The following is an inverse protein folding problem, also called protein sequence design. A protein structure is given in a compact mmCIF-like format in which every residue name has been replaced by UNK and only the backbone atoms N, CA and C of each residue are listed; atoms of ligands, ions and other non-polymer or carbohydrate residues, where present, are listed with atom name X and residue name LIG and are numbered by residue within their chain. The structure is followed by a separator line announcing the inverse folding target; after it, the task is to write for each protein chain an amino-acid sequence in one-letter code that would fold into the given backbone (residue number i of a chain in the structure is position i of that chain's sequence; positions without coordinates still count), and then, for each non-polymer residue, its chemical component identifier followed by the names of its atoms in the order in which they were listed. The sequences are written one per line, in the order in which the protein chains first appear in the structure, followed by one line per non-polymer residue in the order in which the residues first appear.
data_IF_460389615702
#
_entry.id   IF_460389615702
#
_cell.length_a   1.000
_cell.length_b   1.000
_cell.length_c   1.000
_cell.angle_alpha   90.00
_cell.angle_beta   90.00
_cell.angle_gamma   90.00
#
_symmetry.space_group_name_H-M   'P 1'
#
loop_
_entity.id
_entity.type
_entity.pdbx_description
1 polymer ?
#
# COMPACT_ATOMS: atom_id res chain seq x y z
N UNK A 1 37.37 -24.79 26.07
CA UNK A 1 38.52 -23.98 25.01
C UNK A 1 39.44 -25.39 24.56
N UNK A 2 38.95 -25.62 23.55
CA UNK A 2 40.07 -26.54 22.73
C UNK A 2 40.83 -25.38 21.27
N UNK A 3 42.16 -25.88 21.84
CA UNK A 3 42.53 -24.94 20.62
C UNK A 3 43.77 -26.08 19.26
N UNK A 4 42.87 -25.82 18.47
CA UNK A 4 43.59 -26.51 17.45
C UNK A 4 44.54 -25.42 16.71
N UNK A 5 45.77 -25.60 16.83
CA UNK A 5 46.57 -24.86 15.94
C UNK A 5 46.96 -26.25 14.77
N UNK A 6 46.45 -25.82 13.76
CA UNK A 6 47.21 -26.71 12.34
C UNK A 6 48.22 -25.44 11.46
N UNK A 7 49.55 -25.80 11.38
CA UNK A 7 50.54 -25.01 10.65
C UNK A 7 50.53 -26.12 9.51
N UNK A 8 50.51 -25.45 8.55
CA UNK A 8 51.03 -25.82 7.12
C UNK A 8 52.07 -25.01 6.85
N UNK A 9 53.17 -24.92 6.58
CA UNK A 9 54.44 -24.68 6.05
C UNK A 9 53.94 -25.08 4.62
N UNK A 10 54.29 -24.86 3.59
CA UNK A 10 55.46 -23.95 3.20
C UNK A 10 55.20 -23.58 1.69
N UNK A 11 56.16 -22.52 1.11
CA UNK A 11 57.11 -22.07 0.13
C UNK A 11 56.35 -22.47 -1.20
N UNK A 12 55.89 -21.31 -2.45
CA UNK A 12 56.54 -21.44 -3.73
C UNK A 12 56.71 -19.69 -4.19
N UNK A 13 57.65 -19.41 -4.53
CA UNK A 13 58.58 -18.43 -4.74
C UNK A 13 57.65 -17.90 -5.90
N UNK A 14 57.58 -16.42 -6.39
CA UNK A 14 57.47 -16.15 -7.81
C UNK A 14 57.74 -14.85 -7.58
N UNK A 15 58.52 -14.83 -8.93
CA UNK A 15 59.37 -13.75 -8.56
C UNK A 15 58.70 -11.91 -8.73
N UNK A 16 59.30 -11.13 -8.05
CA UNK A 16 59.03 -9.40 -8.67
C UNK A 16 58.71 -9.04 -10.24
N UNK A 17 58.17 -8.94 -10.36
CA UNK A 17 57.55 -8.05 -11.71
C UNK A 17 56.95 -6.63 -11.66
N UNK A 18 57.89 -5.80 -10.99
CA UNK A 18 57.62 -4.36 -11.12
C UNK A 18 57.01 -3.73 -12.53
N UNK A 19 55.86 -3.53 -12.40
CA UNK A 19 54.95 -2.72 -13.23
C UNK A 19 54.06 -1.08 -13.06
N UNK A 20 55.26 0.14 -13.02
CA UNK A 20 54.79 0.87 -12.34
C UNK A 20 53.10 1.76 -12.76
N UNK A 21 52.16 1.63 -12.30
CA UNK A 21 51.23 2.68 -12.38
C UNK A 21 50.00 3.44 -13.21
N UNK A 22 49.30 2.74 -14.00
CA UNK A 22 47.90 3.10 -14.18
C UNK A 22 47.08 3.59 -13.58
N UNK A 23 46.39 4.76 -13.04
CA UNK A 23 45.37 4.81 -12.39
C UNK A 23 43.80 4.79 -12.41
N UNK A 24 43.23 3.98 -11.52
CA UNK A 24 42.05 3.35 -11.04
C UNK A 24 41.78 3.55 -9.84
N UNK A 25 41.13 4.14 -9.28
CA UNK A 25 39.68 4.91 -9.11
C UNK A 25 39.21 4.00 -8.48
N UNK A 26 39.07 4.44 -7.15
CA UNK A 26 38.25 3.48 -6.12
C UNK A 26 37.22 2.44 -6.45
N UNK A 27 37.40 1.21 -6.53
CA UNK A 27 36.85 0.09 -6.19
C UNK A 27 36.72 -0.19 -4.75
N UNK A 28 36.40 0.48 -4.09
CA UNK A 28 35.77 0.31 -2.69
C UNK A 28 34.27 -0.29 -3.37
N UNK A 29 34.05 -1.36 -3.76
CA UNK A 29 32.42 -1.42 -3.62
C UNK A 29 31.92 -1.39 -2.84
N UNK A 30 31.25 -0.38 -2.57
CA UNK A 30 30.28 -0.62 -1.82
C UNK A 30 29.58 -1.66 -1.84
N UNK A 31 29.59 -2.99 -1.10
CA UNK A 31 28.76 -4.26 -1.03
C UNK A 31 27.74 -3.11 0.10
N UNK A 32 26.80 -2.66 -0.81
CA UNK A 32 25.51 -2.41 -0.20
C UNK A 32 24.95 -3.94 0.26
N UNK A 33 25.20 -4.29 1.68
CA UNK A 33 24.21 -5.15 2.19
C UNK A 33 23.08 -4.07 2.03
N UNK A 34 22.31 -4.58 0.90
CA UNK A 34 21.02 -4.15 1.41
C UNK A 34 20.59 -5.21 2.25
N UNK A 35 20.54 -4.10 3.45
CA UNK A 35 20.05 -5.14 4.27
C UNK A 35 18.62 -5.21 4.26
N UNK A 36 18.09 -6.02 4.08
CA UNK A 36 16.53 -7.03 3.75
C UNK A 36 16.03 -7.28 5.67
N UNK A 37 16.38 -5.82 5.60
CA UNK A 37 15.09 -5.43 7.02
C UNK A 37 14.31 -6.51 6.85
N UNK A 38 14.16 -7.47 7.83
CA UNK A 38 12.68 -8.55 7.90
C UNK A 38 11.98 -7.43 8.31
N UNK A 39 10.84 -7.58 7.77
CA UNK A 39 9.60 -6.79 7.80
C UNK A 39 9.26 -7.72 8.60
N UNK A 40 8.65 -7.47 10.21
CA UNK A 40 8.03 -7.87 11.63
C UNK A 40 6.34 -7.90 10.46
N UNK A 41 5.73 -9.18 9.87
CA UNK A 41 4.88 -9.18 9.67
C UNK A 41 3.71 -8.85 10.25
N UNK A 42 4.04 -9.54 11.35
CA UNK A 42 2.85 -10.08 12.59
C UNK A 42 2.52 -8.32 13.18
N UNK A 43 3.64 -7.38 13.23
CA UNK A 43 3.50 -6.16 13.91
C UNK A 43 2.68 -5.27 12.66
N UNK A 44 3.22 -5.41 11.62
CA UNK A 44 1.95 -4.75 10.75
C UNK A 44 0.44 -5.28 10.35
N UNK A 45 0.43 -6.36 10.27
CA UNK A 45 -0.79 -7.07 11.05
C UNK A 45 -1.51 -6.49 11.75
N UNK A 46 -1.13 -6.41 13.27
CA UNK A 46 -1.08 -5.57 14.31
C UNK A 46 -1.63 -4.18 14.10
N UNK A 47 -0.87 -3.35 13.75
CA UNK A 47 -1.20 -2.00 13.42
C UNK A 47 -2.47 -1.86 12.30
N UNK A 48 -2.28 -2.40 11.56
CA UNK A 48 -3.69 -2.77 10.36
C UNK A 48 -5.11 -3.16 10.91
N UNK A 49 -5.01 -4.07 11.93
CA UNK A 49 -6.02 -4.26 12.68
C UNK A 49 -6.15 -3.40 13.60
N UNK A 50 -5.57 -2.87 14.32
CA UNK A 50 -5.72 -1.54 15.06
C UNK A 50 -6.58 -0.48 13.93
N UNK A 51 -6.20 0.04 13.26
CA UNK A 51 -6.39 0.98 12.32
C UNK A 51 -7.74 0.61 11.88
N UNK A 52 -8.08 -0.06 11.34
CA UNK A 52 -9.48 -0.65 10.84
C UNK A 52 -10.54 -0.60 11.87
N UNK A 53 -10.14 -1.04 13.47
CA UNK A 53 -11.23 -1.00 14.36
C UNK A 53 -11.61 0.31 14.93
N UNK A 54 -10.54 1.23 14.40
CA UNK A 54 -10.88 2.77 15.00
C UNK A 54 -12.39 3.01 13.66
N UNK A 55 -11.91 2.50 12.36
CA UNK A 55 -12.32 3.40 11.51
C UNK A 55 -14.15 2.48 11.33
N UNK A 56 -13.85 0.90 11.99
CA UNK A 56 -15.31 0.56 12.50
C UNK A 56 -15.85 1.09 13.40
N UNK A 57 -15.51 1.59 14.36
CA UNK A 57 -16.33 2.37 15.57
C UNK A 57 -16.95 3.36 14.95
N UNK A 58 -16.67 4.08 14.23
CA UNK A 58 -17.07 5.44 13.44
C UNK A 58 -18.28 4.57 12.74
N UNK A 59 -17.51 4.22 11.81
CA UNK A 59 -18.76 3.44 11.04
C UNK A 59 -20.04 2.74 11.89
N UNK A 60 -20.05 2.14 12.98
CA UNK A 60 -20.95 1.54 13.65
C UNK A 60 -21.76 2.51 14.01
N UNK A 61 -21.10 3.71 14.64
CA UNK A 61 -22.24 4.80 15.10
C UNK A 61 -23.03 5.74 14.10
N UNK A 62 -22.15 5.70 13.05
CA UNK A 62 -23.42 6.33 11.85
C UNK A 62 -23.90 5.36 10.93
N UNK A 63 -24.09 4.31 11.35
CA UNK A 63 -25.29 3.66 10.15
C UNK A 63 -26.51 3.40 10.26
N UNK A 64 -27.03 4.02 10.78
CA UNK A 64 -28.71 4.41 10.96
C UNK A 64 -28.83 5.33 9.81
N UNK A 65 -30.08 5.17 8.82
CA UNK A 65 -30.63 5.93 7.89
C UNK A 65 -31.94 5.90 8.20
N UNK A 66 -32.97 6.85 7.32
CA UNK A 66 -34.21 6.90 6.75
C UNK A 66 -34.19 6.57 5.52
N UNK A 67 -33.63 7.56 4.38
CA UNK A 67 -33.24 6.97 3.27
C UNK A 67 -32.31 7.14 2.47
N UNK A 68 -32.62 6.44 1.07
CA UNK A 68 -31.04 6.39 0.42
C UNK A 68 -30.09 7.37 0.59
N UNK A 69 -30.82 9.14 0.95
CA UNK A 69 -29.79 9.77 0.54
C UNK A 69 -29.43 10.35 1.90
N UNK A 70 -29.92 9.67 2.75
CA UNK A 70 -28.72 9.72 3.56
C UNK A 70 -27.30 8.86 4.01
N UNK A 71 -27.01 8.10 3.38
CA UNK A 71 -26.27 7.64 2.84
C UNK A 71 -24.88 8.13 2.02
N UNK A 72 -24.06 7.48 2.35
CA UNK A 72 -22.85 7.73 1.19
C UNK A 72 -21.77 6.95 1.41
N UNK A 73 -21.05 6.28 0.35
CA UNK A 73 -19.72 5.81 0.62
C UNK A 73 -18.37 6.75 0.82
N UNK A 74 -17.68 6.62 1.80
CA UNK A 74 -16.60 7.33 2.25
C UNK A 74 -15.20 6.51 1.87
N UNK A 75 -14.04 7.23 1.46
CA UNK A 75 -12.93 6.63 1.42
C UNK A 75 -12.64 6.25 2.79
N UNK A 76 -12.28 5.05 3.13
CA UNK A 76 -11.15 4.87 4.65
C UNK A 76 -10.26 4.13 4.48
N UNK A 77 -9.28 4.80 3.53
CA UNK A 77 -8.23 4.45 3.48
C UNK A 77 -6.92 5.25 4.27
N UNK A 78 -6.17 4.48 4.28
CA UNK A 78 -5.38 5.06 5.80
C UNK A 78 -3.83 4.75 4.56
N UNK A 79 -2.65 5.49 5.45
CA UNK A 79 -1.62 4.92 4.90
C UNK A 79 -1.14 3.42 5.54
N UNK A 80 -2.17 2.85 5.97
CA UNK A 80 -1.38 1.71 6.25
C UNK A 80 -2.10 0.52 5.45
N UNK A 81 -3.00 1.11 4.61
CA UNK A 81 -3.53 0.24 3.42
C UNK A 81 -5.05 0.81 3.07
N UNK A 82 -5.77 0.67 1.69
CA UNK A 82 -6.55 1.21 1.33
C UNK A 82 -7.63 0.18 1.07
N UNK A 83 -8.50 0.51 1.03
CA UNK A 83 -10.05 0.15 1.26
C UNK A 83 -11.06 0.24 0.09
N UNK A 84 -12.01 -0.50 0.17
CA UNK A 84 -13.11 -0.08 -0.96
C UNK A 84 -14.53 1.20 -0.83
N UNK A 85 -14.16 1.80 -0.24
CA UNK A 85 -14.48 2.63 0.97
C UNK A 85 -16.03 2.11 1.81
N UNK A 86 -16.57 2.82 2.64
CA UNK A 86 -17.39 2.21 3.44
C UNK A 86 -18.62 2.89 3.61
N UNK A 87 -19.90 2.89 3.52
CA UNK A 87 -21.31 3.33 3.58
C UNK A 87 -21.69 3.76 4.89
N UNK A 88 -21.79 5.01 5.08
CA UNK A 88 -22.19 5.64 6.10
C UNK A 88 -23.11 6.74 6.10
N UNK A 89 -23.77 7.27 7.49
CA UNK A 89 -24.86 8.18 6.97
C UNK A 89 -24.23 9.75 6.72
N UNK A 90 -24.18 10.15 6.34
CA UNK A 90 -23.64 11.24 5.75
C UNK A 90 -23.33 12.66 7.19
N UNK A 91 -24.37 12.34 8.22
CA UNK A 91 -23.72 13.03 9.25
C UNK A 91 -21.72 12.42 9.95
N UNK A 92 -21.70 11.60 9.53
CA UNK A 92 -20.58 11.12 10.15
C UNK A 92 -19.35 11.23 9.29
N UNK A 93 -19.11 11.64 7.91
CA UNK A 93 -18.23 12.04 6.90
C UNK A 93 -16.90 12.83 7.87
N UNK A 94 -17.59 13.86 8.70
CA UNK A 94 -16.28 14.73 9.38
C UNK A 94 -15.83 13.48 10.20
N UNK A 95 -16.38 13.48 11.09
CA UNK A 95 -15.85 12.27 11.96
C UNK A 95 -14.72 11.12 11.75
N UNK A 96 -15.55 10.59 10.06
CA UNK A 96 -14.54 9.58 9.67
C UNK A 96 -13.17 10.30 9.18
N UNK A 97 -12.97 11.68 8.55
CA UNK A 97 -12.33 11.88 7.58
C UNK A 97 -11.41 12.51 9.24
N UNK A 98 -11.71 12.79 10.13
CA UNK A 98 -10.89 12.88 11.39
C UNK A 98 -10.20 12.03 11.99
N UNK A 99 -10.65 10.54 12.10
CA UNK A 99 -10.41 9.07 12.82
C UNK A 99 -9.24 8.65 11.75
N UNK A 100 -9.55 8.83 10.14
CA UNK A 100 -8.27 8.53 9.31
C UNK A 100 -7.09 9.61 9.35
N UNK A 101 -7.06 10.98 9.21
CA UNK A 101 -6.57 11.86 9.50
C UNK A 101 -5.53 11.64 11.25
N UNK A 102 -6.32 11.00 12.08
CA UNK A 102 -5.81 10.71 12.99
C UNK A 102 -4.63 9.28 13.29
N UNK A 103 -5.28 8.35 12.49
CA UNK A 103 -4.58 7.28 11.88
C UNK A 103 -3.54 7.77 11.51
N UNK A 104 -3.39 7.98 10.51
CA UNK A 104 -2.12 8.60 9.17
C UNK A 104 -1.17 9.03 10.51
N UNK A 105 -1.52 10.13 10.70
CA UNK A 105 -0.65 10.94 11.80
C UNK A 105 0.19 9.93 12.61
N UNK A 106 -0.99 8.79 13.72
CA UNK A 106 -0.12 8.23 14.63
C UNK A 106 0.39 6.79 14.10
N UNK A 107 -0.67 5.78 13.54
CA UNK A 107 -0.27 4.47 13.57
C UNK A 107 0.56 4.03 12.56
N UNK A 108 -0.49 4.81 11.28
CA UNK A 108 0.47 4.16 9.85
C UNK A 108 1.38 5.05 9.54
N UNK A 109 2.10 6.11 10.15
CA UNK A 109 3.55 6.49 9.93
C UNK A 109 4.46 5.73 10.53
N UNK A 110 3.92 5.08 11.61
CA UNK A 110 4.91 4.07 11.60
C UNK A 110 5.31 2.90 11.25
N UNK A 111 4.19 2.27 10.63
CA UNK A 111 3.36 1.00 9.68
C UNK A 111 4.34 1.09 8.06
N UNK A 112 4.13 2.34 8.06
CA UNK A 112 5.07 3.20 6.70
C UNK A 112 6.78 3.13 6.99
N UNK A 113 7.21 2.93 8.00
CA UNK A 113 8.41 3.42 8.76
C UNK A 113 8.76 1.71 9.11
N UNK A 114 8.04 0.67 9.51
CA UNK A 114 8.87 -0.30 9.79
C UNK A 114 8.98 -1.17 8.28
N UNK A 115 8.24 -0.24 6.79
CA UNK A 115 8.34 -1.06 5.76
C UNK A 115 7.33 -2.24 5.34
N UNK A 116 6.24 -2.02 6.15
CA UNK A 116 5.06 -2.93 6.07
C UNK A 116 4.23 -2.41 4.91
N UNK A 117 3.85 -3.76 3.80
CA UNK A 117 3.48 -3.50 2.27
C UNK A 117 2.31 -2.80 2.90
N UNK A 118 1.57 -1.95 1.82
CA UNK A 118 0.36 -1.29 1.26
C UNK A 118 -0.29 -1.90 0.14
N UNK A 119 -1.26 -2.40 0.42
CA UNK A 119 -2.39 -3.29 -0.42
C UNK A 119 -3.70 -2.45 -0.29
N UNK A 120 -4.34 -2.29 -1.68
CA UNK A 120 -5.96 -2.42 -1.47
C UNK A 120 -6.32 -3.18 -2.45
N UNK A 121 -7.67 -3.58 -1.93
CA UNK A 121 -8.15 -4.44 -2.46
C UNK A 121 -8.94 -4.16 -3.78
N UNK A 122 -9.43 -5.26 -4.73
CA UNK A 122 -9.99 -4.80 -5.88
C UNK A 122 -11.83 -4.46 -5.53
N UNK A 123 -12.10 -3.56 -5.74
CA UNK A 123 -13.26 -2.54 -5.59
C UNK A 123 -14.57 -3.24 -6.52
N UNK A 124 -15.43 -3.16 -6.26
CA UNK A 124 -16.58 -3.63 -7.22
C UNK A 124 -17.40 -2.02 -7.45
N UNK A 125 -17.85 -2.32 -8.37
CA UNK A 125 -18.56 -0.36 -8.07
C UNK A 125 -20.38 -1.05 -7.57
N UNK A 126 -20.06 -0.12 -6.81
CA UNK A 126 -21.78 0.20 -5.63
C UNK A 126 -22.02 1.30 -5.51
N UNK A 127 -23.68 1.39 -4.86
CA UNK A 127 -24.30 2.59 -4.55
C UNK A 127 -24.42 2.70 -2.81
N UNK A 128 -24.41 3.63 -2.21
CA UNK A 128 -25.08 3.96 -0.87
C UNK A 128 -26.49 3.96 -1.02
N UNK A 129 -27.31 2.69 -0.33
CA UNK A 129 -28.53 2.71 -0.02
C UNK A 129 -28.87 2.78 1.60
N UNK A 130 -30.41 2.87 1.98
CA UNK A 130 -30.60 2.80 3.01
C UNK A 130 -31.37 1.46 2.95
N UNK A 131 -31.02 0.52 3.65
CA UNK A 131 -31.78 -0.99 3.65
C UNK A 131 -32.23 -1.44 5.25
N UNK A 132 -32.84 -1.90 5.59
CA UNK A 132 -33.78 -1.78 6.90
C UNK A 132 -33.67 -0.88 7.69
N UNK A 133 -33.30 0.44 7.82
CA UNK A 133 -32.50 1.28 8.64
C UNK A 133 -31.52 1.19 8.80
N UNK A 134 -30.64 0.63 8.31
CA UNK A 134 -28.76 1.18 7.78
C UNK A 134 -28.14 1.64 6.43
N UNK A 135 -27.39 2.40 6.28
CA UNK A 135 -25.88 2.28 5.63
C UNK A 135 -26.06 1.07 4.86
N UNK A 136 -25.92 0.51 3.67
CA UNK A 136 -25.12 -0.61 3.73
C UNK A 136 -24.86 -0.25 1.67
N UNK A 137 -23.85 -0.87 1.43
CA UNK A 137 -23.69 -1.24 -0.67
C UNK A 137 -24.45 -2.00 -1.10
N UNK A 138 -24.97 -1.97 -1.98
CA UNK A 138 -25.64 -2.13 -2.92
C UNK A 138 -24.23 -2.37 -4.70
N UNK A 139 -24.46 -3.33 -5.12
CA UNK A 139 -23.63 -3.42 -6.56
C UNK A 139 -24.54 -2.67 -7.11
N UNK A 140 -23.84 -1.77 -8.07
CA UNK A 140 -24.05 -0.85 -8.92
C UNK A 140 -24.65 -1.83 -10.09
N UNK A 141 -26.09 -1.73 -10.92
CA UNK A 141 -26.74 -2.68 -11.96
C UNK A 141 -26.17 -2.14 -12.90
N UNK A 142 -25.08 -3.31 -13.70
CA UNK A 142 -24.65 -2.96 -15.16
C UNK A 142 -25.26 -2.63 -15.66
N UNK A 143 -25.61 -1.74 -16.21
CA UNK A 143 -26.37 -1.42 -17.47
C UNK A 143 -25.81 -2.35 -18.60
N UNK A 144 -26.75 -3.19 -18.55
CA UNK A 144 -26.60 -3.92 -20.25
C UNK A 144 -26.69 -3.07 -21.18
N UNK A 145 -25.66 -2.79 -21.46
CA UNK A 145 -25.73 -1.63 -22.80
C UNK A 145 -23.84 -1.03 -22.76
N UNK A 146 -22.98 -1.22 -21.63
CA UNK A 146 -21.80 -0.99 -21.94
C UNK A 146 -21.11 -2.32 -22.11
N UNK A 147 -21.38 -3.03 -23.21
CA UNK A 147 -20.41 -3.96 -23.87
C UNK A 147 -19.69 -2.72 -24.53
N UNK A 148 -18.21 -2.43 -24.69
CA UNK A 148 -17.48 -2.07 -25.52
C UNK A 148 -17.47 -2.91 -26.90
N UNK A 149 -17.55 -2.55 -28.21
CA UNK A 149 -17.76 -3.46 -29.03
C UNK A 149 -15.77 -3.90 -28.88
N UNK A 150 -15.57 -5.32 -29.23
CA UNK A 150 -14.67 -6.11 -28.95
C UNK A 150 -14.23 -5.55 -30.57
N UNK A 151 -13.04 -5.44 -31.26
CA UNK A 151 -12.77 -5.26 -32.53
C UNK A 151 -13.29 -4.29 -33.41
N UNK A 152 -12.36 -3.00 -33.66
CA UNK A 152 -11.71 -2.33 -35.15
C UNK A 152 -10.54 -2.10 -34.72
N UNK A 153 -9.34 -2.44 -35.71
CA UNK A 153 -7.99 -1.96 -35.75
C UNK A 153 -7.76 -1.69 -37.19
N UNK A 154 -8.40 0.21 -36.27
CA UNK A 154 -7.38 1.32 -37.60
C UNK A 154 -8.58 2.55 -37.68
N UNK A 155 -7.87 3.56 -36.55
CA UNK A 155 -7.77 4.67 -36.89
C UNK A 155 -7.17 5.88 -35.78
N UNK A 156 -5.93 6.23 -36.33
CA UNK A 156 -5.67 7.57 -35.12
C UNK A 156 -6.49 8.50 -34.97
N UNK A 157 -7.01 8.82 -34.20
CA UNK A 157 -6.80 10.28 -33.72
C UNK A 157 -5.90 11.24 -33.78
N UNK A 158 -5.99 12.27 -34.71
CA UNK A 158 -5.07 13.69 -35.07
C UNK A 158 -5.57 14.22 -33.71
N UNK A 159 -4.51 14.75 -32.86
CA UNK A 159 -4.52 15.95 -31.89
C UNK A 159 -4.67 17.11 -32.56
N UNK A 160 -6.04 17.87 -32.83
CA UNK A 160 -6.28 19.27 -33.22
C UNK A 160 -4.44 20.33 -32.69
N UNK A 161 -3.86 20.64 -33.05
CA UNK A 161 -2.89 21.49 -32.55
C UNK A 161 -3.75 23.00 -31.60
N UNK A 162 -2.96 22.81 -30.60
CA UNK A 162 -2.86 24.50 -29.48
C UNK A 162 -2.66 25.50 -30.39
N UNK A 163 -3.40 26.02 -29.93
CA UNK A 163 -3.19 27.58 -30.27
C UNK A 163 -2.45 28.41 -28.70
#
# INVERSE_FOLDING_TARGET
MNTNRIRLGTSALFAMASFSLVIAGFTDTMEGTEDEREVDWKACQRRHAHASSQVERVRAAYRACVTDSDCVIVDTSTYCGGTCGEVIHRAGVQQMRRVISHLNATVCRENWRMGCPYGTPACLASRAVCARGECTSEAAATSPGSALPADEPGALPTCPAAR
#
